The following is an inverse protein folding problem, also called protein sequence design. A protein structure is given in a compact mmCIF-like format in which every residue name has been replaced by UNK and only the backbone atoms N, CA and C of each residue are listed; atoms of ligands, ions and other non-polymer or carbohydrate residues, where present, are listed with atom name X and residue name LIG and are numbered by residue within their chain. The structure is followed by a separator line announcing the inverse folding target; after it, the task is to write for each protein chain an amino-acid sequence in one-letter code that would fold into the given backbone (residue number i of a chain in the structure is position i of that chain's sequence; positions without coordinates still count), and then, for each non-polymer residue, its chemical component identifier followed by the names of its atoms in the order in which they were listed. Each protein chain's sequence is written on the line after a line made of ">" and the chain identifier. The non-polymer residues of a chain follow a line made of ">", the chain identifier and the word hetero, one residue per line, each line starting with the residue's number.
data_IF_535019283528
#
_entry.id   IF_535019283528
#
_cell.length_a   1.000
_cell.length_b   1.000
_cell.length_c   1.000
_cell.angle_alpha   90.00
_cell.angle_beta   90.00
_cell.angle_gamma   90.00
#
_symmetry.space_group_name_H-M   'P 1'
#
loop_
_entity.id
_entity.type
_entity.pdbx_description
1 polymer ?
#
# COMPACT_ATOMS: atom_id res chain seq x y z
N UNK A 1 79.65 29.41 -4.80
CA UNK A 1 80.57 27.94 -4.99
C UNK A 1 79.28 26.68 -5.86
N UNK A 2 79.77 26.57 -6.97
CA UNK A 2 79.56 25.22 -7.41
C UNK A 2 78.26 24.61 -7.11
N UNK A 3 77.20 24.39 -7.73
CA UNK A 3 77.51 23.67 -9.19
C UNK A 3 77.95 22.40 -9.37
N UNK A 4 76.79 21.51 -10.22
CA UNK A 4 77.39 20.33 -10.64
C UNK A 4 77.66 18.73 -9.34
N UNK A 5 76.77 18.05 -9.71
CA UNK A 5 76.85 16.91 -10.83
C UNK A 5 75.44 15.64 -10.12
N UNK A 6 75.19 15.38 -10.48
CA UNK A 6 73.95 14.01 -10.60
C UNK A 6 73.04 14.10 -11.60
N UNK A 7 72.70 13.90 -12.62
CA UNK A 7 71.76 13.85 -13.47
C UNK A 7 72.31 13.73 -14.99
N UNK A 8 73.36 12.57 -15.19
CA UNK A 8 73.99 12.02 -16.99
C UNK A 8 73.58 10.88 -16.89
N UNK A 9 72.42 10.17 -16.07
CA UNK A 9 72.18 8.90 -16.49
C UNK A 9 70.23 8.36 -16.43
N UNK A 10 70.25 8.68 -17.91
CA UNK A 10 68.62 8.38 -18.62
C UNK A 10 68.53 8.44 -20.00
N UNK A 11 68.92 7.48 -20.58
CA UNK A 11 68.54 7.36 -22.19
C UNK A 11 67.72 8.02 -23.43
N UNK A 12 68.49 8.60 -24.39
CA UNK A 12 67.65 8.75 -25.26
C UNK A 12 66.35 7.74 -25.98
N UNK A 13 65.45 8.28 -26.37
CA UNK A 13 64.15 7.75 -27.29
C UNK A 13 62.72 7.06 -27.22
N UNK A 14 62.12 7.89 -27.73
CA UNK A 14 60.64 7.78 -28.43
C UNK A 14 59.50 7.29 -26.54
N UNK A 15 58.25 7.66 -26.76
CA UNK A 15 57.27 8.10 -27.97
C UNK A 15 56.22 9.37 -27.75
N UNK A 16 56.48 10.18 -28.89
CA UNK A 16 54.94 10.97 -29.07
C UNK A 16 53.91 11.35 -27.76
N UNK A 17 54.76 12.83 -27.98
CA UNK A 17 53.26 13.50 -27.19
C UNK A 17 51.92 13.78 -28.06
N UNK A 18 51.15 13.21 -27.83
CA UNK A 18 49.70 14.04 -28.90
C UNK A 18 49.25 15.00 -28.86
N UNK A 19 50.26 16.03 -29.62
CA UNK A 19 49.38 17.70 -30.11
C UNK A 19 48.04 17.47 -30.05
N UNK A 20 47.15 18.14 -29.49
CA UNK A 20 45.83 18.17 -29.31
C UNK A 20 45.76 19.35 -30.26
N UNK A 21 45.45 19.80 -31.44
CA UNK A 21 44.85 20.82 -32.53
C UNK A 21 43.68 21.12 -31.96
N UNK A 22 43.72 22.44 -31.46
CA UNK A 22 42.60 23.24 -30.99
C UNK A 22 42.03 23.83 -32.40
N UNK A 23 41.14 23.44 -32.82
CA UNK A 23 40.55 24.11 -33.88
C UNK A 23 39.89 25.28 -33.28
N UNK A 24 40.41 26.56 -33.87
CA UNK A 24 39.60 27.77 -33.06
C UNK A 24 38.88 28.07 -33.91
N UNK A 25 37.18 28.09 -33.94
CA UNK A 25 35.99 28.15 -34.40
C UNK A 25 36.20 30.09 -34.16
N UNK A 26 35.44 31.16 -35.02
CA UNK A 26 35.83 32.53 -34.63
C UNK A 26 34.46 32.93 -33.79
N UNK A 27 33.63 32.29 -33.23
CA UNK A 27 33.20 32.80 -32.09
C UNK A 27 33.45 32.00 -30.39
N UNK A 28 32.56 32.85 -29.69
CA UNK A 28 32.94 32.53 -27.83
C UNK A 28 32.11 31.61 -28.05
N UNK A 29 32.32 30.64 -27.24
CA UNK A 29 31.48 29.85 -26.30
C UNK A 29 29.89 30.60 -26.02
N UNK A 30 30.13 31.40 -25.63
CA UNK A 30 29.21 32.18 -24.65
C UNK A 30 27.86 32.94 -26.19
N UNK A 31 28.82 33.58 -27.30
CA UNK A 31 28.02 33.90 -28.51
C UNK A 31 26.75 32.40 -29.09
N UNK A 32 27.83 31.27 -28.72
CA UNK A 32 27.10 29.78 -29.45
C UNK A 32 25.83 29.51 -28.49
N UNK A 33 25.83 30.03 -26.84
CA UNK A 33 25.21 29.64 -25.96
C UNK A 33 24.28 30.32 -26.14
N UNK A 34 24.10 31.71 -26.44
CA UNK A 34 23.10 32.97 -26.90
C UNK A 34 22.26 32.54 -28.28
N UNK A 35 23.03 32.20 -29.03
CA UNK A 35 22.08 31.80 -30.63
C UNK A 35 21.39 30.61 -30.47
N UNK A 36 21.53 29.64 -29.41
CA UNK A 36 20.91 28.33 -29.37
C UNK A 36 20.00 28.83 -28.44
N UNK A 37 20.20 29.50 -27.29
CA UNK A 37 18.94 30.47 -26.40
C UNK A 37 18.04 31.24 -27.12
N UNK A 38 18.44 31.57 -28.22
CA UNK A 38 17.67 32.47 -28.52
C UNK A 38 16.69 31.67 -29.42
N UNK A 39 17.38 30.77 -30.47
CA UNK A 39 16.46 30.16 -31.57
C UNK A 39 15.54 28.80 -30.59
N UNK A 40 15.91 28.83 -29.76
CA UNK A 40 14.64 28.06 -28.51
C UNK A 40 13.63 28.53 -28.53
N UNK A 41 14.19 30.15 -28.01
CA UNK A 41 12.85 31.07 -28.01
C UNK A 41 12.07 31.20 -28.97
N UNK A 42 12.42 31.67 -30.25
CA UNK A 42 12.13 31.64 -31.16
C UNK A 42 10.81 30.41 -31.55
N UNK A 43 11.42 29.48 -31.27
CA UNK A 43 10.38 28.01 -31.73
C UNK A 43 9.72 28.11 -30.79
N UNK A 44 9.61 28.04 -29.38
CA UNK A 44 8.75 28.01 -28.45
C UNK A 44 7.73 29.17 -28.68
N UNK A 45 8.06 29.92 -28.95
CA UNK A 45 7.16 31.44 -29.35
C UNK A 45 6.27 31.27 -30.40
N UNK A 46 6.87 30.67 -31.27
CA UNK A 46 6.03 30.52 -33.08
C UNK A 46 5.25 28.99 -32.62
N UNK A 47 5.27 28.01 -31.86
CA UNK A 47 5.02 26.87 -31.44
C UNK A 47 3.56 27.60 -30.52
N UNK A 48 3.64 28.38 -29.78
CA UNK A 48 2.36 28.71 -28.40
C UNK A 48 1.98 29.88 -29.78
N UNK A 49 2.16 30.43 -30.25
CA UNK A 49 1.21 31.42 -31.61
C UNK A 49 0.48 30.57 -32.26
N UNK A 50 1.08 30.17 -32.88
CA UNK A 50 0.46 29.26 -34.00
C UNK A 50 -0.09 27.37 -33.77
N UNK A 51 0.35 27.26 -32.65
CA UNK A 51 -0.28 25.65 -32.29
C UNK A 51 -1.67 25.59 -31.35
N UNK A 52 -2.85 26.08 -32.37
CA UNK A 52 -4.22 26.37 -31.44
C UNK A 52 -4.76 24.80 -31.89
N UNK A 53 -4.48 24.13 -30.79
CA UNK A 53 -4.87 23.06 -30.70
C UNK A 53 -6.48 22.97 -29.54
N UNK A 54 -8.00 23.51 -30.06
CA UNK A 54 -8.95 23.71 -28.87
C UNK A 54 -9.37 22.53 -28.80
N UNK A 55 -8.95 21.50 -28.38
CA UNK A 55 -8.92 19.94 -27.43
C UNK A 55 -7.79 19.46 -26.99
N UNK A 56 -6.53 20.08 -26.88
CA UNK A 56 -5.24 19.95 -25.88
C UNK A 56 -5.88 19.64 -24.71
N UNK A 57 -6.08 18.66 -24.34
CA UNK A 57 -6.64 18.41 -22.87
C UNK A 57 -7.48 17.32 -22.58
N UNK A 58 -8.40 16.84 -23.41
CA UNK A 58 -9.35 16.23 -23.13
C UNK A 58 -9.33 14.48 -23.63
N UNK A 59 -9.28 13.57 -23.10
CA UNK A 59 -9.32 12.22 -23.37
C UNK A 59 -10.42 11.93 -24.09
N UNK A 60 -10.78 11.80 -25.53
CA UNK A 60 -11.67 11.41 -26.22
C UNK A 60 -11.51 9.90 -26.70
N UNK A 61 -12.40 9.00 -25.95
CA UNK A 61 -12.88 7.40 -26.81
C UNK A 61 -13.79 7.84 -27.65
N UNK A 62 -13.81 7.03 -28.76
CA UNK A 62 -14.55 6.95 -30.01
C UNK A 62 -15.06 5.62 -29.52
N UNK A 63 -16.33 5.36 -29.61
CA UNK A 63 -17.12 4.28 -28.88
C UNK A 63 -17.64 4.17 -30.56
N UNK A 64 -17.18 2.96 -31.37
CA UNK A 64 -17.95 2.65 -32.58
C UNK A 64 -19.48 1.96 -32.69
N UNK A 65 -21.06 2.54 -32.29
CA UNK A 65 -21.63 1.94 -32.56
C UNK A 65 -22.29 0.87 -33.69
N UNK A 66 -21.95 -0.41 -32.99
CA UNK A 66 -22.24 -1.20 -34.18
C UNK A 66 -24.24 -1.61 -34.18
N UNK A 67 -24.46 -1.14 -34.97
CA UNK A 67 -25.81 -1.14 -35.35
C UNK A 67 -26.26 -2.31 -35.43
N UNK A 68 -27.06 -3.49 -34.93
CA UNK A 68 -27.35 -4.41 -34.76
C UNK A 68 -28.49 -4.45 -36.45
N UNK A 69 -28.01 -5.23 -37.43
CA UNK A 69 -28.70 -5.05 -38.51
C UNK A 69 -30.06 -5.75 -38.91
N UNK A 70 -31.28 -4.34 -39.48
CA UNK A 70 -32.39 -5.00 -39.65
C UNK A 70 -32.98 -6.62 -40.44
N UNK A 71 -34.03 -6.69 -39.74
CA UNK A 71 -34.39 -8.36 -40.58
C UNK A 71 -35.69 -8.00 -40.85
N UNK A 72 -36.18 -7.88 -41.84
CA UNK A 72 -37.91 -7.64 -42.33
C UNK A 72 -38.78 -8.47 -41.45
N UNK A 73 -39.73 -7.78 -40.86
CA UNK A 73 -41.28 -8.17 -41.34
C UNK A 73 -42.18 -7.06 -41.06
N UNK A 74 -43.32 -6.74 -41.77
CA UNK A 74 -44.55 -6.26 -41.48
C UNK A 74 -45.34 -7.31 -42.57
N UNK A 75 -46.34 -6.64 -42.94
CA UNK A 75 -47.91 -5.95 -42.13
C UNK A 75 -49.26 -6.18 -41.78
N UNK A 76 -49.70 -5.39 -40.75
CA UNK A 76 -51.41 -5.37 -40.41
C UNK A 76 -51.59 -4.34 -39.65
N UNK A 77 -51.88 -3.15 -39.85
CA UNK A 77 -53.19 -2.94 -40.06
C UNK A 77 -54.17 -2.98 -38.88
N UNK A 78 -55.11 -2.54 -37.75
CA UNK A 78 -55.04 -1.04 -37.43
C UNK A 78 -55.40 -0.51 -36.23
N UNK A 79 -55.79 0.33 -35.61
CA UNK A 79 -56.56 1.54 -36.34
C UNK A 79 -57.73 2.24 -35.83
N UNK A 80 -57.47 3.88 -35.05
CA UNK A 80 -58.22 4.52 -34.04
C UNK A 80 -59.16 3.63 -32.92
N UNK A 81 -59.23 4.52 -32.06
CA UNK A 81 -58.70 5.57 -31.09
C UNK A 81 -59.30 6.20 -29.83
N UNK A 82 -58.77 7.34 -29.37
CA UNK A 82 -59.32 8.07 -27.76
C UNK A 82 -60.01 7.35 -26.47
N UNK A 83 -59.28 8.08 -25.79
CA UNK A 83 -60.44 8.64 -24.57
C UNK A 83 -61.03 7.56 -23.65
N UNK A 84 -60.92 7.63 -22.50
CA UNK A 84 -61.74 8.01 -21.01
C UNK A 84 -60.95 8.07 -19.90
N UNK A 85 -61.04 9.47 -19.50
CA UNK A 85 -61.15 9.70 -18.14
C UNK A 85 -61.59 8.64 -16.82
N UNK A 86 -61.61 8.26 -16.15
CA UNK A 86 -62.13 8.50 -14.79
C UNK A 86 -61.27 8.30 -13.52
N UNK A 87 -61.06 8.74 -12.76
CA UNK A 87 -60.67 8.80 -11.08
C UNK A 87 -62.51 8.01 -10.22
N UNK A 88 -61.95 7.60 -9.23
CA UNK A 88 -61.90 8.35 -8.35
C UNK A 88 -61.87 6.56 -6.73
N UNK A 89 -60.33 7.58 -5.98
CA UNK A 89 -60.84 7.59 -5.03
C UNK A 89 -61.69 6.36 -4.01
N UNK A 90 -60.76 6.03 -2.73
CA UNK A 90 -61.09 5.52 -1.07
C UNK A 90 -61.36 4.11 -0.68
N UNK A 91 -62.01 3.49 0.46
CA UNK A 91 -61.16 3.90 1.82
C UNK A 91 -60.59 2.33 2.08
N UNK A 92 -59.37 2.60 2.76
CA UNK A 92 -59.12 2.57 4.09
C UNK A 92 -59.61 1.71 5.38
N UNK A 93 -58.83 1.17 5.68
CA UNK A 93 -59.05 0.40 6.95
C UNK A 93 -60.14 0.05 7.73
N UNK A 94 -59.67 -1.25 8.17
CA UNK A 94 -59.47 -1.77 9.19
C UNK A 94 -59.07 -3.47 9.46
N UNK A 95 -58.20 -3.95 10.63
CA UNK A 95 -57.77 -4.93 11.33
C UNK A 95 -58.06 -4.70 12.67
N UNK A 96 -58.37 -5.76 13.45
CA UNK A 96 -57.98 -7.08 13.49
C UNK A 96 -58.69 -8.12 14.69
N UNK A 97 -57.86 -9.60 14.11
CA UNK A 97 -57.20 -9.96 15.47
C UNK A 97 -56.48 -11.57 15.49
N UNK A 98 -55.89 -11.98 16.19
CA UNK A 98 -54.70 -13.29 16.74
C UNK A 98 -55.52 -14.06 17.03
N UNK A 99 -54.77 -15.55 16.75
CA UNK A 99 -54.99 -16.31 16.89
C UNK A 99 -54.34 -17.68 16.52
N UNK A 100 -53.68 -18.68 17.16
CA UNK A 100 -52.41 -19.11 16.65
C UNK A 100 -52.94 -20.46 17.43
N UNK A 101 -51.99 -21.76 16.67
CA UNK A 101 -50.57 -22.16 16.13
C UNK A 101 -50.72 -23.51 15.51
N UNK A 102 -50.29 -23.86 13.91
CA UNK A 102 -49.44 -24.94 13.63
C UNK A 102 -50.45 -25.66 12.32
N UNK A 103 -50.18 -24.75 11.26
CA UNK A 103 -50.15 -25.93 10.42
C UNK A 103 -48.70 -25.76 9.39
N UNK A 104 -48.35 -26.86 8.65
CA UNK A 104 -47.18 -27.12 7.49
C UNK A 104 -48.09 -27.02 6.43
N UNK A 105 -46.91 -25.09 5.86
CA UNK A 105 -47.60 -25.15 4.34
C UNK A 105 -46.50 -25.60 3.41
N UNK A 106 -46.74 -27.06 2.47
CA UNK A 106 -46.07 -27.25 1.90
C UNK A 106 -46.29 -26.43 0.20
N UNK A 107 -44.63 -25.74 -0.15
CA UNK A 107 -45.25 -25.12 -1.40
C UNK A 107 -44.44 -25.81 -2.46
N UNK A 108 -45.11 -26.33 -3.68
CA UNK A 108 -44.87 -27.50 -4.69
C UNK A 108 -44.63 -25.89 -5.77
N UNK A 109 -42.70 -25.59 -6.24
CA UNK A 109 -42.49 -24.88 -7.13
C UNK A 109 -42.63 -25.81 -8.65
N UNK A 110 -42.66 -25.39 -9.57
CA UNK A 110 -42.29 -26.13 -10.63
C UNK A 110 -41.19 -25.21 -11.67
N UNK A 111 -40.11 -25.96 -11.86
CA UNK A 111 -39.05 -25.61 -12.77
C UNK A 111 -39.45 -25.35 -13.92
N UNK A 112 -39.56 -23.83 -14.61
CA UNK A 112 -40.14 -23.55 -15.92
C UNK A 112 -38.67 -24.00 -16.96
N UNK A 113 -38.16 -24.55 -16.98
CA UNK A 113 -37.05 -24.46 -17.81
C UNK A 113 -36.77 -26.32 -17.81
N UNK A 114 -37.27 -27.52 -16.85
CA UNK A 114 -37.14 -28.77 -16.94
C UNK A 114 -38.42 -29.22 -16.97
N UNK A 115 -39.77 -28.85 -16.19
CA UNK A 115 -40.87 -29.12 -15.63
C UNK A 115 -41.17 -30.12 -14.52
N UNK A 116 -39.80 -29.95 -13.75
CA UNK A 116 -39.95 -31.15 -12.83
C UNK A 116 -40.30 -30.03 -11.40
N UNK A 117 -41.57 -30.64 -10.36
CA UNK A 117 -42.34 -30.41 -9.99
C UNK A 117 -41.59 -30.48 -8.27
N UNK A 118 -41.42 -29.80 -7.58
CA UNK A 118 -40.75 -29.99 -6.08
C UNK A 118 -41.67 -29.54 -5.16
N UNK A 119 -41.67 -30.26 -4.02
CA UNK A 119 -42.40 -29.94 -2.76
C UNK A 119 -41.38 -29.61 -1.68
N UNK A 120 -41.62 -28.85 -1.34
CA UNK A 120 -40.85 -28.12 0.09
C UNK A 120 -41.52 -28.37 1.44
N UNK A 121 -41.22 -28.66 1.72
CA UNK A 121 -42.04 -28.47 3.81
C UNK A 121 -41.06 -28.08 4.36
N UNK A 122 -41.47 -27.51 5.12
CA UNK A 122 -40.25 -25.88 5.74
C UNK A 122 -40.32 -26.66 7.61
N UNK A 123 -39.68 -27.12 7.72
CA UNK A 123 -39.37 -27.71 9.33
C UNK A 123 -37.90 -27.58 9.76
N UNK A 124 -37.97 -27.47 10.87
CA UNK A 124 -36.05 -27.59 11.19
C UNK A 124 -35.44 -28.53 11.43
N UNK A 125 -34.24 -27.82 10.45
CA UNK A 125 -33.30 -28.98 9.98
C UNK A 125 -32.45 -28.47 9.15
N UNK A 126 -31.39 -28.13 9.22
CA UNK A 126 -30.03 -27.14 8.60
C UNK A 126 -30.07 -27.55 6.92
N UNK A 127 -29.83 -26.38 6.13
CA UNK A 127 -29.80 -26.24 4.76
C UNK A 127 -29.14 -24.65 4.65
N UNK A 128 -28.40 -24.90 3.38
CA UNK A 128 -27.32 -23.71 3.30
C UNK A 128 -28.32 -22.40 2.87
N UNK A 129 -28.02 -21.40 3.41
CA UNK A 129 -28.49 -20.25 2.66
C UNK A 129 -27.26 -19.71 2.23
N UNK A 130 -27.37 -19.49 0.53
CA UNK A 130 -26.16 -18.57 -0.50
C UNK A 130 -26.85 -17.37 0.02
N UNK A 131 -26.91 -16.48 0.99
CA UNK A 131 -27.17 -15.11 1.10
C UNK A 131 -26.10 -14.10 1.30
N UNK A 132 -25.63 -13.03 0.65
CA UNK A 132 -24.55 -12.58 0.51
C UNK A 132 -24.01 -11.79 1.71
N UNK A 133 -22.80 -12.93 2.47
CA UNK A 133 -22.31 -12.55 3.84
C UNK A 133 -21.42 -11.45 4.31
N UNK A 134 -22.02 -10.61 4.84
CA UNK A 134 -21.78 -9.38 5.65
C UNK A 134 -20.49 -10.34 6.12
N UNK A 135 -19.23 -10.11 6.05
CA UNK A 135 -17.87 -10.94 6.31
C UNK A 135 -18.05 -10.65 7.87
N UNK A 136 -18.33 -11.79 8.53
CA UNK A 136 -18.04 -12.67 9.24
C UNK A 136 -16.49 -12.43 10.22
N UNK A 137 -16.35 -11.92 11.40
CA UNK A 137 -15.29 -11.85 12.17
C UNK A 137 -14.34 -12.51 11.86
N UNK A 138 -13.13 -12.56 12.00
CA UNK A 138 -12.12 -13.90 11.65
C UNK A 138 -12.14 -14.43 12.88
N UNK A 139 -12.09 -15.73 13.27
CA UNK A 139 -11.47 -16.71 14.57
C UNK A 139 -10.47 -16.13 14.70
N UNK A 140 -9.93 -16.47 16.30
CA UNK A 140 -8.42 -16.03 16.63
C UNK A 140 -7.41 -17.37 16.31
N UNK A 141 -6.63 -16.41 15.32
CA UNK A 141 -5.35 -17.13 14.73
C UNK A 141 -4.87 -17.94 15.14
N UNK A 142 -4.32 -19.57 14.67
CA UNK A 142 -3.00 -19.90 15.57
C UNK A 142 -1.70 -19.55 16.16
N UNK A 143 -1.27 -19.70 17.79
CA UNK A 143 0.00 -18.32 17.97
C UNK A 143 -0.33 -17.08 17.71
N UNK A 144 -1.62 -16.47 17.91
CA UNK A 144 -1.74 -15.29 18.79
C UNK A 144 -2.54 -15.89 20.14
N UNK A 145 -1.91 -15.00 20.88
CA UNK A 145 -2.25 -14.82 22.27
C UNK A 145 -3.84 -14.08 22.46
N UNK A 146 -4.53 -15.00 22.98
CA UNK A 146 -6.01 -14.51 23.16
C UNK A 146 -6.11 -13.40 23.89
N UNK A 147 -5.35 -13.12 25.11
CA UNK A 147 -5.24 -12.14 26.13
C UNK A 147 -4.78 -11.03 25.34
N UNK A 148 -3.96 -10.64 24.05
CA UNK A 148 -3.64 -9.56 23.72
C UNK A 148 -4.75 -8.62 22.71
N UNK A 149 -6.21 -9.68 22.71
CA UNK A 149 -6.84 -9.49 22.13
C UNK A 149 -8.42 -9.03 23.13
N UNK A 150 -8.93 -7.62 22.30
CA UNK A 150 -10.30 -7.39 22.64
C UNK A 150 -11.37 -7.35 21.62
N UNK A 151 -12.88 -7.51 22.31
CA UNK A 151 -14.03 -7.80 20.90
C UNK A 151 -14.43 -6.42 21.02
N UNK A 152 -14.47 -5.99 19.34
CA UNK A 152 -14.86 -4.52 19.16
C UNK A 152 -16.20 -5.19 18.40
N UNK A 153 -17.02 -4.23 17.51
CA UNK A 153 -17.48 -4.20 16.61
C UNK A 153 -17.65 -4.62 15.50
N UNK A 154 -16.80 -4.57 15.03
CA UNK A 154 -15.38 -5.20 13.83
C UNK A 154 -14.93 -6.19 13.51
N UNK A 155 -14.57 -7.35 15.01
CA UNK A 155 -14.47 -8.42 15.44
C UNK A 155 -12.77 -8.08 16.63
N UNK A 156 -12.22 -8.81 17.03
CA UNK A 156 -10.78 -8.77 18.07
C UNK A 156 -9.85 -8.01 17.33
N UNK A 157 -9.78 -7.12 18.26
CA UNK A 157 -8.94 -5.68 17.64
C UNK A 157 -7.61 -6.10 19.03
N UNK A 158 -6.60 -5.59 18.80
CA UNK A 158 -4.81 -5.88 19.56
C UNK A 158 -5.79 -4.61 20.97
N UNK A 159 -4.79 -5.46 21.75
CA UNK A 159 -5.04 -4.96 23.56
C UNK A 159 -3.72 -5.05 24.35
N UNK A 160 -3.33 -3.98 25.38
CA UNK A 160 -2.35 -4.62 25.82
C UNK A 160 -2.88 -5.83 27.27
N UNK A 161 -2.24 -6.23 27.64
CA UNK A 161 -2.95 -7.51 28.56
C UNK A 161 -1.40 -7.70 29.39
N UNK A 162 -1.57 -7.53 31.03
CA UNK A 162 -0.49 -8.34 31.49
C UNK A 162 0.93 -7.46 31.71
N UNK A 163 0.72 -6.61 31.06
CA UNK A 163 2.23 -5.99 30.86
C UNK A 163 2.84 -6.22 29.28
N UNK A 164 1.96 -7.13 28.79
CA UNK A 164 2.32 -7.41 27.86
C UNK A 164 1.92 -6.64 26.42
N UNK A 165 2.71 -6.10 25.38
CA UNK A 165 2.35 -5.43 24.55
C UNK A 165 2.61 -5.80 23.08
N UNK A 166 1.33 -5.82 22.20
CA UNK A 166 1.54 -6.88 20.80
C UNK A 166 2.43 -6.24 20.37
N UNK A 167 3.38 -4.94 20.28
CA UNK A 167 4.96 -4.70 19.43
C UNK A 167 6.35 -5.60 19.83
N UNK A 168 6.04 -5.78 21.34
CA UNK A 168 6.56 -7.22 21.76
C UNK A 168 6.72 -8.52 21.67
N UNK A 169 5.55 -9.11 21.58
CA UNK A 169 4.77 -9.96 21.50
C UNK A 169 4.56 -10.75 20.14
N UNK A 170 4.92 -9.66 19.38
CA UNK A 170 4.70 -10.04 17.62
C UNK A 170 5.31 -9.76 16.82
N UNK A 171 6.94 -9.09 17.33
CA UNK A 171 8.27 -8.72 16.51
C UNK A 171 8.62 -10.08 16.72
N UNK A 172 9.50 -10.32 15.63
CA UNK A 172 10.63 -11.51 14.58
C UNK A 172 11.31 -11.31 15.91
N UNK A 173 12.10 -12.84 15.69
CA UNK A 173 13.40 -12.98 16.65
C UNK A 173 14.42 -12.08 15.74
N UNK A 174 15.34 -11.76 16.52
CA UNK A 174 16.66 -10.93 16.05
C UNK A 174 17.60 -11.07 16.98
N UNK A 175 18.72 -11.14 16.79
CA UNK A 175 19.67 -11.11 17.78
C UNK A 175 20.56 -9.81 17.65
N UNK A 176 19.42 -9.05 19.12
CA UNK A 176 19.85 -7.95 19.52
C UNK A 176 21.13 -7.19 19.76
N UNK A 177 22.13 -8.13 20.49
CA UNK A 177 23.14 -7.98 20.85
C UNK A 177 24.14 -7.84 20.01
N UNK A 178 24.02 -8.39 18.81
CA UNK A 178 24.66 -8.09 17.63
C UNK A 178 24.46 -7.14 16.77
N UNK A 179 22.97 -6.58 16.87
CA UNK A 179 22.36 -6.05 16.14
C UNK A 179 22.83 -4.17 16.71
N UNK A 180 23.58 -4.25 17.91
CA UNK A 180 23.65 -3.15 18.93
C UNK A 180 25.05 -3.26 18.79
N UNK A 181 25.65 -3.74 17.97
CA UNK A 181 27.47 -3.77 17.74
C UNK A 181 27.52 -3.51 15.78
N UNK A 182 26.73 -3.36 15.49
CA UNK A 182 27.29 -3.47 14.08
C UNK A 182 25.76 -2.83 13.04
N UNK A 183 26.46 -2.02 12.00
CA UNK A 183 25.58 -1.06 10.84
C UNK A 183 24.02 -2.49 10.65
N UNK A 184 22.71 -2.34 11.01
CA UNK A 184 21.98 -3.01 10.64
C UNK A 184 20.69 -2.03 9.45
N UNK A 185 20.47 -2.89 8.70
CA UNK A 185 19.36 -2.66 7.77
C UNK A 185 17.81 -3.58 8.50
N UNK A 186 16.95 -2.74 8.26
CA UNK A 186 15.51 -3.51 8.42
C UNK A 186 14.83 -3.00 6.81
N UNK A 187 14.05 -4.07 6.18
CA UNK A 187 12.91 -3.67 4.44
C UNK A 187 12.05 -4.45 5.04
N UNK A 188 11.00 -2.81 4.66
CA UNK A 188 9.84 -3.40 4.55
C UNK A 188 8.57 -3.63 3.24
N UNK A 189 8.03 -4.50 2.92
CA UNK A 189 7.16 -4.83 2.01
C UNK A 189 6.05 -4.34 2.24
N UNK A 190 5.28 -3.66 1.28
CA UNK A 190 4.28 -2.86 1.45
C UNK A 190 3.30 -3.82 -0.10
N UNK A 191 2.09 -3.33 0.35
CA UNK A 191 1.34 -3.34 -0.62
C UNK A 191 0.49 -4.91 -1.08
N UNK A 192 0.87 -5.47 0.31
CA UNK A 192 0.69 -7.16 0.46
C UNK A 192 -0.62 -7.14 0.76
N UNK A 193 -1.59 -8.80 0.37
CA UNK A 193 -2.85 -9.16 0.60
C UNK A 193 -3.55 -8.59 -0.75
N UNK A 194 -3.44 -7.22 -1.29
CA UNK A 194 -3.92 -7.63 -2.79
C UNK A 194 -3.02 -8.10 -3.88
N UNK A 195 -3.15 -9.77 -4.30
CA UNK A 195 -2.88 -10.13 -5.45
C UNK A 195 -2.24 -11.88 -4.85
N UNK A 196 -2.84 -12.52 -4.77
CA UNK A 196 -2.37 -13.80 -3.88
C UNK A 196 -1.12 -14.18 -4.37
N UNK A 197 -0.81 -14.19 -5.37
CA UNK A 197 0.40 -14.75 -6.48
C UNK A 197 1.50 -13.85 -5.42
N UNK A 198 1.73 -12.61 -5.99
CA UNK A 198 2.50 -11.16 -5.37
C UNK A 198 3.06 -11.71 -4.12
N UNK A 199 1.52 -11.58 -3.42
CA UNK A 199 1.43 -12.13 -1.71
C UNK A 199 2.28 -13.10 -1.01
N UNK A 200 1.96 -14.12 -1.78
CA UNK A 200 2.54 -15.68 -1.16
C UNK A 200 4.01 -15.79 -1.61
N UNK A 201 4.40 -14.63 -3.25
CA UNK A 201 5.95 -15.04 -3.30
C UNK A 201 6.82 -14.03 -2.27
N UNK A 202 5.98 -12.48 -1.81
CA UNK A 202 7.07 -12.29 -0.97
C UNK A 202 7.45 -12.81 0.41
N UNK A 203 6.02 -13.79 0.65
CA UNK A 203 6.53 -14.73 2.13
C UNK A 203 7.00 -15.84 2.03
N UNK A 204 7.19 -16.36 0.76
CA UNK A 204 7.70 -17.50 0.11
C UNK A 204 9.83 -17.51 0.03
N UNK A 205 9.61 -16.08 -0.91
CA UNK A 205 11.41 -16.12 -1.31
C UNK A 205 12.17 -14.82 -0.66
N UNK A 206 11.68 -13.89 0.76
CA UNK A 206 12.24 -13.29 1.36
C UNK A 206 12.51 -14.33 2.51
N UNK A 207 13.66 -13.66 3.31
CA UNK A 207 13.97 -14.20 4.12
C UNK A 207 13.05 -13.29 5.46
N UNK A 208 12.78 -14.69 6.45
CA UNK A 208 12.12 -14.13 7.94
C UNK A 208 12.74 -12.73 8.45
N UNK A 209 13.52 -12.00 7.94
CA UNK A 209 14.02 -10.50 9.01
C UNK A 209 13.77 -9.22 8.18
N UNK A 210 12.78 -9.58 6.98
CA UNK A 210 12.16 -9.01 6.37
C UNK A 210 10.76 -8.69 6.31
N UNK A 211 10.73 -7.81 6.79
CA UNK A 211 9.26 -7.37 7.53
C UNK A 211 7.97 -7.39 6.62
N UNK A 212 6.68 -7.65 6.27
CA UNK A 212 5.74 -7.67 5.63
C UNK A 212 4.50 -6.90 6.34
N UNK A 213 4.69 -5.76 5.44
CA UNK A 213 3.21 -5.07 5.46
C UNK A 213 2.00 -5.11 4.82
N UNK A 214 1.02 -5.65 5.21
CA UNK A 214 -0.04 -6.01 4.72
C UNK A 214 -1.77 -4.68 4.98
N UNK A 215 -1.97 -4.97 3.36
CA UNK A 215 -3.20 -3.68 3.21
C UNK A 215 -4.59 -4.61 3.86
N UNK A 216 -5.96 -3.67 4.83
CA UNK A 216 -6.43 -4.08 5.00
C UNK A 216 -7.84 -5.03 3.99
N UNK A 217 -7.86 -4.67 2.72
CA UNK A 217 -8.39 -5.34 1.55
C UNK A 217 -8.39 -6.85 0.85
N UNK A 218 -7.13 -7.28 1.24
CA UNK A 218 -6.47 -9.06 1.04
C UNK A 218 -8.42 -9.75 1.31
N UNK A 219 -8.41 -10.67 0.34
CA UNK A 219 -9.41 -11.41 -0.09
C UNK A 219 -9.40 -12.56 1.81
N UNK A 220 -8.43 -12.63 2.07
CA UNK A 220 -8.45 -12.98 3.71
C UNK A 220 -7.25 -13.07 4.29
N UNK A 221 -7.17 -11.42 4.76
CA UNK A 221 -6.08 -11.31 5.86
C UNK A 221 -5.58 -11.84 6.73
N UNK A 222 -6.59 -12.55 7.50
CA UNK A 222 -5.90 -13.62 8.50
C UNK A 222 -5.44 -14.84 8.07
N UNK A 223 -6.04 -15.74 6.98
CA UNK A 223 -5.33 -16.44 6.57
C UNK A 223 -3.27 -16.45 5.96
N UNK A 224 -3.33 -14.94 5.60
CA UNK A 224 -2.03 -14.54 4.45
C UNK A 224 -0.95 -14.31 5.73
N UNK A 225 -1.77 -13.67 7.20
CA UNK A 225 -1.32 -13.12 7.92
C UNK A 225 -0.77 -14.33 8.90
N UNK A 226 -1.33 -14.96 9.56
CA UNK A 226 -0.92 -16.93 9.64
C UNK A 226 0.11 -17.45 8.62
N UNK A 227 -0.03 -17.51 7.18
CA UNK A 227 1.00 -17.84 6.52
C UNK A 227 2.01 -17.37 6.90
N UNK A 228 2.39 -15.87 6.70
CA UNK A 228 4.07 -15.07 7.03
C UNK A 228 4.34 -15.50 8.56
N UNK A 229 3.23 -15.38 9.47
CA UNK A 229 3.80 -15.89 10.56
C UNK A 229 4.23 -17.41 11.08
N UNK A 230 4.10 -18.48 9.62
CA UNK A 230 4.79 -19.66 10.11
C UNK A 230 5.86 -19.61 9.26
N UNK A 231 6.08 -18.66 8.69
CA UNK A 231 7.26 -18.52 7.51
C UNK A 231 8.31 -17.29 8.54
N UNK A 232 7.74 -17.27 9.86
CA UNK A 232 8.67 -16.40 10.82
C UNK A 232 9.02 -14.90 10.28
N UNK A 233 7.92 -14.31 9.48
CA UNK A 233 8.10 -12.91 9.00
C UNK A 233 7.01 -12.03 10.35
N UNK A 234 8.09 -10.91 10.74
CA UNK A 234 7.39 -10.11 11.21
C UNK A 234 6.53 -9.23 10.30
N UNK A 235 5.19 -9.10 11.10
CA UNK A 235 4.32 -8.64 10.43
C UNK A 235 3.39 -6.81 11.21
N UNK A 236 3.44 -5.83 10.15
CA UNK A 236 2.77 -4.62 10.44
C UNK A 236 1.36 -4.64 9.24
N UNK A 237 0.00 -3.82 9.86
CA UNK A 237 -0.89 -3.18 9.27
C UNK A 237 -0.71 -2.44 8.34
N UNK A 238 -1.15 -2.20 7.43
CA UNK A 238 -1.23 -0.80 6.86
C UNK A 238 -2.34 0.03 6.86
N UNK A 239 -2.31 1.05 6.80
CA UNK A 239 -3.64 2.02 7.31
C UNK A 239 -3.46 2.46 6.12
N UNK A 240 -5.08 2.83 5.28
CA UNK A 240 -5.04 3.32 3.95
C UNK A 240 -5.35 5.55 4.23
N UNK A 241 -4.78 5.88 4.24
CA UNK A 241 -4.88 7.33 4.74
C UNK A 241 -4.69 7.97 3.30
N UNK A 242 -5.37 9.43 3.45
CA UNK A 242 -5.60 10.87 2.82
C UNK A 242 -4.10 11.21 1.94
N UNK A 243 -3.89 10.80 0.92
CA UNK A 243 -2.94 11.85 -0.11
C UNK A 243 -3.65 12.84 -0.60
N UNK A 244 -2.58 13.70 -1.18
CA UNK A 244 -3.29 15.37 -1.84
C UNK A 244 -4.28 15.21 -2.84
N UNK A 245 -4.20 14.09 -3.82
CA UNK A 245 -4.86 13.79 -4.71
C UNK A 245 -6.01 12.97 -4.50
N UNK A 246 -6.71 13.15 -3.58
CA UNK A 246 -7.87 12.23 -2.98
C UNK A 246 -9.26 13.53 -3.56
N UNK A 247 -10.34 12.84 -3.79
CA UNK A 247 -10.45 12.01 -4.34
C UNK A 247 -9.65 10.59 -5.83
N UNK A 248 -9.49 11.80 -6.11
CA UNK A 248 -8.68 11.24 -7.46
C UNK A 248 -7.47 9.57 -7.87
N UNK A 249 -6.86 9.71 -6.68
CA UNK A 249 -6.29 8.60 -6.07
C UNK A 249 -6.62 7.82 -4.91
N UNK A 250 -7.79 7.22 -4.59
CA UNK A 250 -8.45 6.40 -3.27
C UNK A 250 -7.59 5.07 -2.99
N UNK A 251 -7.08 5.42 -1.75
CA UNK A 251 -6.58 4.27 -0.90
C UNK A 251 -7.44 3.44 -0.49
N UNK A 252 -8.60 3.02 -0.79
CA UNK A 252 -9.91 2.47 -0.60
C UNK A 252 -10.88 2.82 0.22
N UNK A 253 -11.99 2.07 0.46
CA UNK A 253 -13.49 2.90 0.95
C UNK A 253 -12.92 3.04 2.75
N UNK A 254 -12.14 2.45 3.23
CA UNK A 254 -12.08 2.59 4.65
C UNK A 254 -11.08 3.76 4.81
N UNK A 255 -10.18 4.51 3.91
CA UNK A 255 -9.12 5.44 3.73
C UNK A 255 -9.47 6.53 4.92
N UNK A 256 -8.44 7.13 6.13
CA UNK A 256 -8.70 7.58 7.05
C UNK A 256 -8.62 9.04 6.25
N UNK A 257 -9.45 9.90 6.74
CA UNK A 257 -9.39 11.28 6.04
C UNK A 257 -9.78 12.42 6.80
N UNK A 258 -8.53 13.56 6.48
CA UNK A 258 -9.07 14.83 7.07
C UNK A 258 -10.26 15.41 7.49
N UNK A 259 -10.87 15.48 7.01
CA UNK A 259 -12.13 15.95 6.97
C UNK A 259 -13.37 15.40 7.55
N UNK A 260 -12.99 14.03 7.72
CA UNK A 260 -13.51 13.57 8.86
C UNK A 260 -13.76 13.59 10.46
N UNK A 261 -14.44 13.41 11.22
CA UNK A 261 -14.12 13.62 12.81
C UNK A 261 -12.61 12.89 13.64
N UNK A 262 -12.93 13.19 14.54
CA UNK A 262 -12.00 11.98 14.90
C UNK A 262 -12.64 10.54 15.46
N UNK A 263 -13.91 10.52 15.66
CA UNK A 263 -14.70 9.70 16.00
C UNK A 263 -14.52 8.84 14.66
N UNK A 264 -15.39 9.25 13.97
CA UNK A 264 -15.34 9.08 12.26
C UNK A 264 -13.99 8.27 11.77
N UNK A 265 -12.88 8.61 11.54
CA UNK A 265 -11.69 8.08 11.92
C UNK A 265 -11.37 7.10 12.67
N UNK A 266 -11.58 7.00 14.05
CA UNK A 266 -11.69 6.14 14.90
C UNK A 266 -12.46 4.71 14.70
N UNK A 267 -13.92 4.71 14.19
CA UNK A 267 -14.11 3.55 13.33
C UNK A 267 -14.15 3.03 12.78
N UNK A 268 -13.76 3.68 11.64
CA UNK A 268 -12.58 3.61 10.35
C UNK A 268 -11.18 2.97 10.84
N UNK A 269 -10.76 3.13 11.64
CA UNK A 269 -9.21 2.26 12.15
C UNK A 269 -9.66 1.30 13.26
N UNK A 270 -10.58 1.28 13.83
CA UNK A 270 -11.41 -0.39 14.46
C UNK A 270 -11.89 -1.14 13.13
N UNK A 271 -12.40 -0.94 12.65
CA UNK A 271 -12.56 -1.78 11.18
C UNK A 271 -11.21 -2.32 10.29
N UNK A 272 -10.10 -1.34 10.33
CA UNK A 272 -8.57 -1.73 9.61
C UNK A 272 -8.14 -2.76 11.03
N UNK A 273 -8.02 -2.86 11.86
CA UNK A 273 -7.41 -3.05 12.98
C UNK A 273 -8.07 -4.86 12.94
N UNK A 274 -9.60 -4.71 12.75
CA UNK A 274 -10.06 -6.30 13.13
C UNK A 274 -9.60 -7.03 11.99
N UNK A 275 -9.27 -6.96 10.88
CA UNK A 275 -9.25 -7.52 9.24
C UNK A 275 -8.42 -8.74 9.74
N UNK A 276 -7.13 -8.74 10.48
CA UNK A 276 -6.01 -9.52 11.04
C UNK A 276 -5.59 -9.48 12.60
N UNK A 277 -4.91 -10.25 13.00
CA UNK A 277 -4.55 -10.70 14.13
C UNK A 277 -2.89 -10.52 14.35
N UNK A 278 -2.00 -10.45 15.23
CA UNK A 278 -0.74 -11.15 15.63
C UNK A 278 -0.08 -10.13 14.65
N UNK A 279 -0.29 -8.85 14.45
CA UNK A 279 1.10 -7.57 14.25
C UNK A 279 1.98 -7.20 15.15
N UNK A 280 2.85 -6.45 15.05
CA UNK A 280 3.65 -5.40 15.57
C UNK A 280 3.35 -4.05 15.94
N UNK A 281 3.23 -3.56 14.84
CA UNK A 281 2.52 -2.19 14.28
C UNK A 281 1.43 -1.95 13.20
N UNK A 282 1.21 -0.99 13.05
CA UNK A 282 1.01 0.22 11.74
C UNK A 282 1.53 0.83 11.21
N UNK A 283 1.08 1.22 9.97
CA UNK A 283 2.26 1.90 8.85
C UNK A 283 0.95 2.51 8.00
N UNK A 284 1.04 3.43 7.60
CA UNK A 284 0.30 4.55 6.76
C UNK A 284 0.71 3.84 5.19
N UNK A 285 -0.30 3.64 4.47
CA UNK A 285 -0.31 3.91 2.93
C UNK A 285 -0.76 4.77 2.50
N UNK A 286 0.03 5.74 1.83
CA UNK A 286 -0.19 6.82 1.32
C UNK A 286 -0.38 7.79 2.04
N UNK A 287 -1.48 8.52 2.17
CA UNK A 287 -1.72 9.54 3.68
C UNK A 287 -0.45 10.92 3.33
N UNK A 288 0.13 11.27 2.62
CA UNK A 288 1.10 12.24 2.50
C UNK A 288 0.37 13.59 2.93
N UNK A 289 -1.09 13.60 3.07
CA UNK A 289 -1.65 14.64 3.52
C UNK A 289 -2.52 14.57 4.89
N UNK A 290 -2.62 13.21 5.27
CA UNK A 290 -2.97 12.20 6.63
C UNK A 290 -2.05 12.76 7.87
N UNK A 291 -1.04 12.45 7.17
CA UNK A 291 0.55 12.30 8.43
C UNK A 291 0.61 13.42 8.13
N UNK A 292 0.82 14.53 7.48
CA UNK A 292 1.12 16.21 7.66
C UNK A 292 0.09 16.57 8.78
N UNK A 293 -1.08 15.80 8.83
CA UNK A 293 -2.11 16.84 9.58
C UNK A 293 -2.54 16.10 11.06
N UNK A 294 -1.78 17.27 11.83
CA UNK A 294 -1.53 17.08 13.23
C UNK A 294 -3.03 16.85 13.95
N UNK A 295 -4.05 17.30 13.52
CA UNK A 295 -5.37 17.05 14.43
C UNK A 295 -5.77 15.50 13.96
N UNK A 296 -5.57 15.09 12.76
CA UNK A 296 -6.24 14.01 12.52
C UNK A 296 -5.63 12.71 13.20
N UNK A 297 -3.38 13.12 12.89
CA UNK A 297 -3.00 12.18 12.80
C UNK A 297 -2.71 11.53 14.42
N UNK A 298 -2.76 13.02 15.29
CA UNK A 298 -2.56 12.28 16.87
C UNK A 298 -3.58 11.81 17.41
N UNK A 299 -5.18 11.60 17.50
CA UNK A 299 -5.98 10.90 17.81
C UNK A 299 -5.57 8.98 17.48
N UNK A 300 -5.11 8.82 16.17
CA UNK A 300 -4.82 7.52 15.82
C UNK A 300 -3.67 7.04 16.35
N UNK A 301 -2.79 8.00 16.79
CA UNK A 301 -1.21 7.91 17.08
C UNK A 301 -1.70 7.26 18.47
N UNK A 302 -2.63 8.23 19.13
CA UNK A 302 -2.97 7.82 20.87
C UNK A 302 -3.80 6.16 20.89
N UNK A 303 -4.04 6.39 20.29
CA UNK A 303 -5.41 5.01 20.05
C UNK A 303 -4.24 3.92 19.76
N UNK A 304 -3.22 3.91 18.58
CA UNK A 304 -2.24 2.96 18.58
C UNK A 304 -1.43 2.28 19.41
N UNK A 305 -1.10 3.60 20.15
CA UNK A 305 0.05 3.77 21.38
C UNK A 305 -0.56 3.00 22.83
N UNK A 306 -2.17 3.65 22.91
CA UNK A 306 -2.93 2.47 23.56
C UNK A 306 -3.20 0.87 23.48
N UNK A 307 -3.13 0.37 22.46
CA UNK A 307 -2.83 -0.79 22.25
C UNK A 307 -1.58 -1.42 21.96
N UNK A 308 -0.73 -0.47 22.37
CA UNK A 308 0.88 -1.46 22.57
C UNK A 308 1.47 -1.75 20.83
N UNK A 309 0.47 -0.84 20.14
CA UNK A 309 0.96 -1.44 19.11
C UNK A 309 2.65 -0.42 18.84
N UNK A 310 3.51 -0.35 17.61
CA UNK A 310 4.82 0.46 17.31
C UNK A 310 3.89 1.27 15.97
N UNK A 311 4.45 2.07 15.42
CA UNK A 311 3.78 2.88 14.33
C UNK A 311 5.12 3.44 13.35
N UNK A 312 4.90 2.75 11.76
CA UNK A 312 5.93 3.11 11.33
C UNK A 312 5.92 4.18 9.93
N UNK A 313 6.71 4.91 10.12
CA UNK A 313 6.08 5.76 8.71
C UNK A 313 6.73 5.74 7.59
N UNK A 314 6.20 5.75 6.21
CA UNK A 314 6.73 5.13 5.06
C UNK A 314 8.14 5.86 4.51
N UNK A 315 7.90 6.84 5.05
CA UNK A 315 9.01 7.87 4.85
C UNK A 315 8.29 8.77 3.28
N UNK A 316 7.35 8.67 2.81
CA UNK A 316 6.69 9.24 1.62
C UNK A 316 6.22 10.78 1.92
N UNK A 317 5.81 10.99 3.19
CA UNK A 317 5.69 12.46 3.63
C UNK A 317 7.11 13.22 4.11
N UNK A 318 7.60 13.94 3.89
CA UNK A 318 8.72 15.09 4.42
C UNK A 318 8.20 15.84 5.42
N UNK A 319 7.11 16.08 5.64
CA UNK A 319 6.44 16.92 6.70
C UNK A 319 5.54 16.25 7.65
N UNK A 320 5.58 14.82 7.84
CA UNK A 320 4.81 14.03 8.52
C UNK A 320 4.89 14.76 10.12
N UNK A 321 4.40 14.83 10.67
CA UNK A 321 4.25 14.77 12.11
C UNK A 321 4.36 13.62 13.32
N UNK A 322 4.17 12.08 12.30
CA UNK A 322 4.04 11.28 13.28
C UNK A 322 5.30 10.35 13.83
N UNK A 323 6.66 11.23 13.58
CA UNK A 323 7.45 11.49 14.72
C UNK A 323 7.34 12.25 16.05
N UNK A 324 6.90 13.04 15.97
CA UNK A 324 6.86 14.11 17.16
C UNK A 324 5.01 13.32 18.25
N UNK A 325 4.62 13.08 17.27
CA UNK A 325 2.81 12.24 17.61
C UNK A 325 3.37 11.04 18.65
N UNK A 326 4.39 9.98 18.23
CA UNK A 326 5.09 8.85 18.61
C UNK A 326 5.47 9.00 19.78
N UNK A 327 6.64 10.26 19.76
CA UNK A 327 7.32 10.50 20.61
C UNK A 327 6.29 10.87 22.14
N UNK A 328 5.59 11.98 21.85
CA UNK A 328 4.49 12.44 22.96
C UNK A 328 3.83 11.09 23.77
N UNK A 329 3.76 10.02 23.13
CA UNK A 329 3.28 8.77 23.34
C UNK A 329 4.22 7.58 23.59
N UNK A 330 5.03 7.95 23.68
CA UNK A 330 6.50 7.03 24.06
C UNK A 330 5.97 5.76 23.38
N UNK A 331 5.94 5.92 22.14
CA UNK A 331 5.72 4.87 21.43
C UNK A 331 6.62 4.42 20.37
N UNK A 332 6.80 3.21 20.15
CA UNK A 332 8.15 2.27 19.40
C UNK A 332 7.66 3.00 17.90
N UNK A 333 8.85 3.80 17.24
CA UNK A 333 8.33 4.76 15.93
C UNK A 333 9.66 4.31 15.04
N UNK A 334 9.43 4.19 13.77
CA UNK A 334 10.62 4.18 12.45
C UNK A 334 10.21 5.07 11.57
N UNK A 335 11.22 5.47 10.92
CA UNK A 335 10.72 6.10 9.40
C UNK A 335 11.27 5.53 8.13
N UNK A 336 11.00 5.66 7.19
CA UNK A 336 11.48 4.94 6.16
C UNK A 336 12.51 6.14 5.56
N UNK A 337 13.98 5.28 5.60
CA UNK A 337 15.07 6.37 5.18
C UNK A 337 14.62 6.48 3.60
N UNK A 338 14.79 4.45 2.95
CA UNK A 338 15.27 4.64 1.49
C UNK A 338 13.88 4.50 0.84
N UNK A 339 13.02 4.70 -0.23
CA UNK A 339 12.14 3.76 -0.77
C UNK A 339 12.80 3.38 -2.52
N UNK A 340 12.75 2.09 -1.83
CA UNK A 340 14.16 1.09 -2.96
C UNK A 340 13.50 0.71 -4.32
N UNK A 341 12.02 1.20 -4.52
CA UNK A 341 11.61 0.78 -6.00
C UNK A 341 10.68 2.23 -6.33
N UNK A 342 10.93 2.95 -5.85
CA UNK A 342 10.28 4.04 -6.88
C UNK A 342 9.86 4.16 -8.33
N UNK A 343 10.92 3.86 -8.78
CA UNK A 343 11.97 3.21 -10.19
C UNK A 343 12.10 1.66 -10.29
N UNK A 344 10.59 1.22 -10.43
CA UNK A 344 11.10 -0.10 -10.83
C UNK A 344 11.61 -0.83 -11.72
N UNK A 345 12.59 -0.78 -11.68
CA UNK A 345 13.59 -1.34 -12.30
C UNK A 345 14.84 -2.00 -12.23
N UNK A 346 16.05 -3.18 -12.07
CA UNK A 346 16.22 -3.73 -11.50
C UNK A 346 17.47 -2.71 -11.10
N UNK A 347 18.44 -1.72 -11.98
CA UNK A 347 19.40 -1.03 -12.24
C UNK A 347 19.08 0.05 -10.86
N UNK A 348 17.84 0.58 -11.04
CA UNK A 348 18.04 1.54 -9.85
C UNK A 348 17.37 0.88 -8.64
N UNK A 349 16.76 -0.21 -8.48
CA UNK A 349 16.27 -0.86 -7.49
C UNK A 349 17.93 -1.26 -7.12
N UNK A 350 19.15 -1.86 -7.22
CA UNK A 350 20.49 -2.19 -6.99
C UNK A 350 20.93 -0.73 -6.81
N UNK A 351 21.09 0.49 -7.06
CA UNK A 351 21.72 1.82 -6.72
C UNK A 351 20.77 2.49 -5.52
N UNK A 352 19.10 2.21 -5.37
CA UNK A 352 18.78 2.41 -3.59
C UNK A 352 18.78 1.66 -2.59
N UNK A 353 19.35 0.10 -3.00
CA UNK A 353 19.78 -0.67 -2.20
C UNK A 353 21.24 -0.36 -1.53
N UNK A 354 22.16 -0.10 -2.42
CA UNK A 354 23.93 0.50 -2.17
C UNK A 354 23.51 2.00 -1.24
N UNK A 355 22.39 2.39 -1.83
CA UNK A 355 22.38 3.70 -0.97
C UNK A 355 21.80 3.77 0.43
N UNK A 356 20.70 2.47 0.48
CA UNK A 356 20.51 2.12 1.62
C UNK A 356 21.77 1.39 2.38
N UNK A 357 22.77 0.81 2.50
CA UNK A 357 23.98 0.25 2.88
C UNK A 357 24.56 1.50 3.46
N UNK A 358 25.02 2.31 2.61
CA UNK A 358 26.06 2.92 2.88
C UNK A 358 24.87 4.12 3.84
N UNK A 359 23.70 4.56 3.93
CA UNK A 359 23.07 5.07 4.95
C UNK A 359 23.32 4.60 6.34
N UNK A 360 22.93 3.01 6.44
CA UNK A 360 23.28 2.09 7.29
C UNK A 360 25.01 2.30 7.95
N UNK A 361 25.82 1.71 7.36
CA UNK A 361 27.17 2.43 7.93
C UNK A 361 27.36 3.94 8.09
N UNK A 362 26.74 4.44 7.56
CA UNK A 362 27.11 6.14 8.21
C UNK A 362 25.94 6.12 9.35
N UNK A 363 24.80 6.15 9.44
CA UNK A 363 24.17 6.12 10.70
C UNK A 363 23.85 4.76 11.64
N UNK A 364 24.55 3.70 11.40
CA UNK A 364 24.56 2.67 12.18
C UNK A 364 23.24 1.97 11.87
N UNK A 365 22.09 2.52 11.45
CA UNK A 365 21.04 2.11 10.83
C UNK A 365 20.05 2.95 9.91
N UNK A 366 19.54 2.14 9.20
CA UNK A 366 18.66 2.59 7.86
C UNK A 366 17.68 1.15 7.65
N UNK A 367 15.84 2.41 7.65
CA UNK A 367 15.43 1.59 6.85
C UNK A 367 14.88 1.51 5.48
N UNK A 368 14.80 0.59 4.51
CA UNK A 368 14.39 0.57 3.56
C UNK A 368 12.64 0.27 3.19
N UNK A 369 11.93 0.86 2.44
CA UNK A 369 10.19 0.36 1.86
C UNK A 369 10.51 0.18 0.29
N UNK A 370 9.77 -0.98 -0.12
CA UNK A 370 9.78 -1.43 -1.15
C UNK A 370 8.03 -1.92 -1.40
N UNK A 371 7.08 -2.51 -2.49
CA UNK A 371 6.29 -2.58 -2.88
C UNK A 371 6.31 -3.91 -3.24
N UNK A 372 5.37 -5.14 -3.18
CA UNK A 372 5.44 -6.22 -3.64
C UNK A 372 5.33 -6.77 -4.88
N UNK A 373 6.66 -5.69 -5.77
CA UNK A 373 6.40 -6.22 -6.90
C UNK A 373 7.59 -7.09 -7.10
N UNK A 374 7.45 -8.20 -8.76
CA UNK A 374 8.53 -9.21 -8.44
C UNK A 374 9.70 -8.91 -9.07
N UNK A 375 9.89 -7.39 -9.91
CA UNK A 375 11.72 -7.54 -9.50
C UNK A 375 11.65 -7.06 -8.33
N UNK A 376 11.30 -6.39 -7.26
CA UNK A 376 11.98 -5.60 -6.03
C UNK A 376 11.77 -7.08 -4.80
N UNK A 377 10.85 -7.95 -5.29
CA UNK A 377 11.21 -9.18 -4.24
C UNK A 377 12.25 -9.56 -4.72
N UNK A 378 12.91 -9.94 -6.60
CA UNK A 378 13.96 -10.78 -6.17
C UNK A 378 15.12 -10.12 -5.91
N UNK A 379 15.60 -8.83 -6.27
CA UNK A 379 16.49 -7.68 -6.12
C UNK A 379 17.01 -7.85 -4.96
N UNK A 380 15.65 -7.82 -4.25
CA UNK A 380 15.92 -7.77 -2.84
C UNK A 380 16.31 -8.90 -2.47
N UNK A 381 15.57 -9.89 -2.73
CA UNK A 381 15.91 -11.26 -2.28
C UNK A 381 17.27 -11.66 -2.41
N UNK A 382 17.92 -11.35 -3.92
CA UNK A 382 19.54 -11.14 -3.84
C UNK A 382 20.38 -10.81 -3.26
N UNK A 383 19.83 -9.49 -3.21
CA UNK A 383 20.69 -8.63 -1.91
C UNK A 383 20.82 -8.92 -1.07
N UNK A 384 20.00 -8.95 0.20
CA UNK A 384 19.83 -9.31 1.73
C UNK A 384 20.65 -10.70 1.71
N UNK A 385 21.41 -11.39 0.77
CA UNK A 385 21.80 -12.71 1.46
C UNK A 385 23.44 -12.39 0.78
N UNK A 386 23.88 -11.49 0.53
CA UNK A 386 25.22 -10.97 0.47
C UNK A 386 25.29 -9.75 1.71
N UNK A 387 24.28 -9.50 2.46
CA UNK A 387 24.43 -8.21 3.07
C UNK A 387 25.79 -9.11 4.29
N UNK A 388 25.73 -10.12 4.93
CA UNK A 388 26.81 -10.87 5.69
C UNK A 388 28.06 -10.55 5.72
N UNK A 389 28.49 -10.74 4.38
CA UNK A 389 29.70 -10.50 3.43
C UNK A 389 30.16 -9.06 3.88
N UNK A 390 29.48 -8.20 3.32
CA UNK A 390 29.23 -6.42 3.68
C UNK A 390 29.38 -6.13 5.57
N UNK A 391 29.20 -7.20 6.15
CA UNK A 391 29.38 -6.12 7.45
C UNK A 391 28.34 -5.63 7.95
N UNK A 392 27.29 -6.02 7.24
CA UNK A 392 25.99 -5.49 7.84
C UNK A 392 24.60 -6.43 8.20
N UNK A 393 23.87 -6.20 8.97
CA UNK A 393 22.91 -6.84 9.54
C UNK A 393 21.93 -7.02 9.18
N UNK A 394 20.99 -7.92 8.44
CA UNK A 394 19.64 -7.56 8.26
C UNK A 394 18.69 -8.03 9.48
N UNK A 395 17.79 -7.01 10.13
CA UNK A 395 16.95 -7.48 11.08
C UNK A 395 15.14 -7.11 10.92
N UNK A 396 14.79 -7.33 11.72
CA UNK A 396 13.09 -7.21 11.54
C UNK A 396 12.82 -5.67 12.10
N UNK A 397 11.66 -4.90 11.45
CA UNK A 397 11.84 -3.53 11.44
C UNK A 397 11.42 -3.18 13.09
N UNK A 398 11.06 -4.02 13.90
CA UNK A 398 10.88 -3.55 15.24
C UNK A 398 12.32 -3.60 16.29
N UNK A 399 13.33 -4.40 15.45
CA UNK A 399 14.79 -4.12 15.71
C UNK A 399 15.59 -2.85 15.53
N UNK A 400 15.59 -2.45 14.50
CA UNK A 400 15.63 -1.32 14.27
C UNK A 400 14.86 -0.01 14.98
N UNK A 401 13.82 -0.19 14.99
CA UNK A 401 13.03 0.94 15.57
C UNK A 401 13.15 1.15 17.10
N UNK A 402 13.73 0.06 17.69
CA UNK A 402 14.35 0.06 18.99
C UNK A 402 15.49 0.29 18.77
N UNK A 403 16.68 -0.01 17.97
CA UNK A 403 17.94 0.68 17.90
C UNK A 403 18.27 2.40 17.90
N UNK A 404 17.23 2.93 17.06
CA UNK A 404 17.43 4.29 16.16
C UNK A 404 17.22 5.31 18.03
N UNK A 405 16.93 4.79 18.43
CA UNK A 405 16.66 5.07 20.32
C UNK A 405 17.50 5.55 21.34
N UNK A 406 18.82 4.54 20.67
CA UNK A 406 19.89 4.19 21.48
C UNK A 406 21.35 5.07 20.79
N UNK A 407 21.58 5.73 19.96
CA UNK A 407 22.56 6.06 19.14
C UNK A 407 22.15 7.63 19.30
#
# INVERSE_FOLDING_TARGET
>A
MTETADDLSAPLGQDKLRRKRRLRLPFTAMQALAMLLGLFLVTFAGFAIFNKDPLGGEPMTRIAIREPKATDEKPAASGHGQDSKQESKHETREAPKQAAPGEQKTVTMIDGSTGARHDVVIGAGEADDKGEAASAPPPVMAGIDPKLLEKSRYGMIPVVADGSKPFNVYAADADRAKAAKMPVVAIVIGGLGVGAAKTTDAIMKLPAAVTLAFTPYGSDPGKIAERARTQRHEIFLQIPMEPYDFPDNDPGPQTLLTSLSADQNMDRLYWHLSRMQGYAGITNFMGARFVATDAAMQPIIREAAKRGLGFFDDGSSPRSIAPQAAASQAMPFGKGDIAIDVVPTPAEIDRALNKLESAARERGTAIGTASALPVSIERIGAWTKTLGDRGILLVPLTTAMLKSKSS
#
